data_IF_414521561631
#
_entry.id   IF_414521561631
#
_cell.length_a   1.000
_cell.length_b   1.000
_cell.length_c   1.000
_cell.angle_alpha   90.00
_cell.angle_beta   90.00
_cell.angle_gamma   90.00
#
_symmetry.space_group_name_H-M   'P 1'
#
loop_
_entity.id
_entity.type
_entity.pdbx_description
1 polymer ?
#
# COMPACT_ATOMS: atom_id res chain seq x y z
N UNK A 1 -44.83 38.82 -1.40
CA UNK A 1 -45.69 37.63 -0.66
C UNK A 1 -44.64 36.00 -1.95
N UNK A 2 -44.60 35.78 -2.74
CA UNK A 2 -43.55 35.22 -3.51
C UNK A 2 -42.30 35.06 -3.76
N UNK A 3 -41.58 35.73 -3.97
CA UNK A 3 -40.54 36.16 -3.71
C UNK A 3 -39.74 36.17 -2.62
N UNK A 4 -39.86 36.11 -1.52
CA UNK A 4 -39.95 36.09 0.07
C UNK A 4 -40.05 34.35 0.15
N UNK A 5 -40.90 33.78 -0.51
CA UNK A 5 -41.15 32.28 0.06
C UNK A 5 -40.54 31.63 -0.64
N UNK A 6 -39.85 32.32 -2.03
CA UNK A 6 -39.02 31.65 -3.05
C UNK A 6 -37.45 31.88 -2.24
N UNK A 7 -36.97 32.90 -2.01
CA UNK A 7 -35.47 33.47 -1.49
C UNK A 7 -36.00 32.31 -0.35
N UNK A 8 -36.30 32.15 0.59
CA UNK A 8 -36.28 31.31 2.16
C UNK A 8 -36.25 29.94 1.93
N UNK A 9 -37.95 29.66 1.28
CA UNK A 9 -37.69 28.21 1.56
C UNK A 9 -37.26 27.40 -0.33
N UNK A 10 -37.19 28.09 -1.03
CA UNK A 10 -36.19 27.04 -2.53
C UNK A 10 -34.74 27.26 -2.35
N UNK A 11 -33.98 27.62 -1.53
CA UNK A 11 -32.84 26.69 -1.18
C UNK A 11 -32.49 25.33 0.33
N UNK A 12 -33.66 25.23 0.49
CA UNK A 12 -33.74 24.29 1.29
C UNK A 12 -34.89 22.71 1.06
N UNK A 13 -35.66 23.26 0.85
CA UNK A 13 -36.75 22.16 0.00
C UNK A 13 -36.92 22.13 -1.08
N UNK A 14 -36.41 22.63 -1.84
CA UNK A 14 -36.27 22.46 -3.45
C UNK A 14 -37.60 23.32 -3.73
N UNK A 15 -38.09 22.46 -5.52
CA UNK A 15 -38.97 22.69 -5.93
C UNK A 15 -40.64 22.42 -5.03
N UNK A 16 -40.24 20.73 -4.37
CA UNK A 16 -41.38 20.35 -4.03
C UNK A 16 -42.22 21.15 -2.72
N UNK A 17 -41.27 21.38 -2.33
CA UNK A 17 -41.51 22.52 -0.43
C UNK A 17 -42.20 24.02 -1.34
N UNK A 18 -41.63 24.38 -2.39
CA UNK A 18 -42.23 25.66 -2.72
C UNK A 18 -43.45 25.36 -3.57
N UNK A 19 -44.04 24.07 -4.42
CA UNK A 19 -44.95 23.51 -4.83
C UNK A 19 -46.33 23.19 -3.96
N UNK A 20 -45.87 22.96 -2.69
CA UNK A 20 -46.81 22.98 -1.20
C UNK A 20 -47.16 23.95 -1.34
N UNK A 21 -46.44 25.39 -1.27
CA UNK A 21 -46.70 27.05 -0.57
C UNK A 21 -47.38 27.63 -1.75
N UNK A 22 -46.77 27.83 -2.45
CA UNK A 22 -47.00 28.93 -3.43
C UNK A 22 -48.38 28.20 -4.51
N UNK A 23 -48.89 26.79 -4.60
CA UNK A 23 -49.74 25.84 -4.98
C UNK A 23 -49.05 25.91 -7.04
N UNK A 24 -48.10 26.33 -6.86
CA UNK A 24 -47.89 26.73 -8.69
C UNK A 24 -46.98 25.09 -8.90
N UNK A 25 -47.01 25.41 -10.51
CA UNK A 25 -46.48 24.24 -11.47
C UNK A 25 -45.05 24.11 -10.88
N UNK A 26 -44.18 22.99 -10.66
CA UNK A 26 -43.35 22.74 -10.89
C UNK A 26 -42.14 23.64 -11.90
N UNK A 27 -42.79 23.89 -12.87
CA UNK A 27 -41.76 24.47 -13.93
C UNK A 27 -41.72 25.76 -13.65
N UNK A 28 -43.11 26.46 -13.02
CA UNK A 28 -43.40 28.31 -12.76
C UNK A 28 -42.33 28.31 -11.87
N UNK A 29 -41.96 27.79 -10.97
CA UNK A 29 -41.13 27.83 -9.61
C UNK A 29 -39.70 27.48 -9.96
N UNK A 30 -39.41 26.52 -10.88
CA UNK A 30 -38.13 26.54 -11.32
C UNK A 30 -37.55 27.49 -12.56
N UNK A 31 -38.45 28.47 -12.57
CA UNK A 31 -37.91 29.28 -13.74
C UNK A 31 -37.90 30.11 -13.15
N UNK A 32 -38.29 30.43 -11.69
CA UNK A 32 -38.62 32.18 -11.34
C UNK A 32 -38.01 31.69 -9.88
N UNK A 33 -36.93 30.58 -9.99
CA UNK A 33 -36.10 30.67 -8.97
C UNK A 33 -34.71 31.14 -9.67
N UNK A 34 -34.74 30.18 -10.82
CA UNK A 34 -33.43 30.98 -12.18
C UNK A 34 -33.31 32.13 -11.94
N UNK A 35 -34.54 32.74 -12.15
CA UNK A 35 -35.06 34.36 -12.00
C UNK A 35 -33.99 35.28 -11.19
N UNK A 36 -34.70 34.46 -9.84
CA UNK A 36 -34.42 35.32 -8.69
C UNK A 36 -32.82 34.70 -8.79
N UNK A 37 -31.75 34.23 -8.71
CA UNK A 37 -30.89 33.36 -8.52
C UNK A 37 -30.64 32.74 -7.34
N UNK A 38 -32.27 32.35 -6.88
CA UNK A 38 -31.69 31.13 -5.73
C UNK A 38 -31.93 29.74 -6.47
N UNK A 39 -30.80 28.75 -5.83
CA UNK A 39 -30.68 27.59 -5.94
C UNK A 39 -30.49 26.67 -4.88
N UNK A 40 -30.84 25.68 -5.00
CA UNK A 40 -30.59 23.92 -4.28
C UNK A 40 -29.46 24.05 -3.99
N UNK A 41 -28.08 24.16 -4.64
CA UNK A 41 -26.87 24.04 -4.60
C UNK A 41 -25.94 25.07 -4.12
N UNK A 42 -24.92 25.01 -3.73
CA UNK A 42 -24.42 26.14 -3.29
C UNK A 42 -23.20 25.91 -4.19
N UNK A 43 -22.12 26.85 -4.51
CA UNK A 43 -21.27 27.30 -5.35
C UNK A 43 -20.35 26.13 -5.68
N UNK A 44 -20.24 24.92 -5.09
CA UNK A 44 -19.59 24.20 -5.33
C UNK A 44 -20.14 22.74 -5.60
N UNK A 45 -21.72 22.91 -6.09
CA UNK A 45 -22.25 22.12 -6.76
C UNK A 45 -22.77 20.25 -5.60
N UNK A 46 -22.70 20.94 -4.14
CA UNK A 46 -23.25 20.42 -3.16
C UNK A 46 -24.57 20.95 -2.78
N UNK A 47 -25.60 20.18 -2.76
CA UNK A 47 -26.98 20.66 -1.97
C UNK A 47 -26.61 21.73 -0.62
N UNK A 48 -27.30 22.50 -0.50
CA UNK A 48 -27.11 23.42 0.41
C UNK A 48 -27.77 22.84 1.62
N UNK A 49 -27.28 23.21 3.34
CA UNK A 49 -27.70 22.50 4.14
C UNK A 49 -29.01 23.39 4.91
N UNK A 50 -29.67 22.73 5.35
CA UNK A 50 -31.05 23.72 5.86
C UNK A 50 -30.17 24.04 7.37
N UNK A 51 -30.25 25.70 7.13
CA UNK A 51 -29.30 26.26 8.59
C UNK A 51 -30.92 26.01 9.12
N UNK A 52 -31.12 25.88 10.61
CA UNK A 52 -32.20 26.25 11.46
C UNK A 52 -31.83 27.08 12.43
N UNK A 53 -30.81 27.49 13.08
CA UNK A 53 -29.45 28.62 13.77
C UNK A 53 -28.15 28.70 13.69
N UNK A 54 -27.95 29.93 13.46
CA UNK A 54 -26.92 30.15 13.29
C UNK A 54 -26.44 30.86 14.75
N UNK A 55 -25.45 29.82 15.38
CA UNK A 55 -24.89 30.46 16.67
C UNK A 55 -23.82 30.85 16.79
N UNK A 56 -22.83 30.69 15.96
CA UNK A 56 -21.50 31.26 15.69
C UNK A 56 -20.80 31.51 14.35
N UNK A 57 -20.08 32.77 14.31
CA UNK A 57 -19.58 32.44 12.44
C UNK A 57 -18.98 31.30 11.87
N UNK A 58 -19.23 30.59 12.77
CA UNK A 58 -18.48 29.16 12.18
C UNK A 58 -18.76 27.89 12.99
N UNK A 59 -20.34 27.91 13.17
CA UNK A 59 -21.18 26.88 13.67
C UNK A 59 -22.60 27.52 13.73
N UNK A 60 -23.36 26.27 13.17
CA UNK A 60 -24.87 26.18 12.72
C UNK A 60 -25.31 25.04 13.25
N UNK A 61 -26.53 25.45 13.29
CA UNK A 61 -27.88 24.01 13.68
C UNK A 61 -28.30 23.60 12.61
N UNK A 62 -27.83 22.49 11.59
CA UNK A 62 -28.18 22.49 10.24
C UNK A 62 -28.80 20.89 10.00
N UNK A 63 -29.54 20.88 9.05
CA UNK A 63 -30.35 19.42 9.16
C UNK A 63 -28.97 18.38 8.37
N UNK A 64 -28.59 17.20 9.01
CA UNK A 64 -27.52 16.50 8.41
C UNK A 64 -28.37 14.91 7.54
N UNK A 65 -28.72 14.89 6.42
CA UNK A 65 -29.08 13.47 5.47
C UNK A 65 -29.16 12.47 6.57
N UNK A 66 -27.65 12.51 7.13
CA UNK A 66 -27.84 10.89 8.13
C UNK A 66 -27.48 11.08 9.71
N UNK A 67 -28.09 11.86 10.07
CA UNK A 67 -27.97 12.56 11.45
C UNK A 67 -28.91 13.35 12.06
N UNK A 68 -30.13 14.12 10.99
CA UNK A 68 -31.05 14.81 11.58
C UNK A 68 -30.47 16.37 11.77
N UNK A 69 -31.29 16.66 13.01
CA UNK A 69 -30.54 18.41 13.07
C UNK A 69 -30.06 18.49 13.80
N UNK A 70 -28.30 18.66 13.62
CA UNK A 70 -27.52 18.39 14.72
C UNK A 70 -26.38 19.75 14.29
N UNK A 71 -25.69 19.54 15.40
CA UNK A 71 -24.51 21.06 15.14
C UNK A 71 -23.51 20.38 13.95
N UNK A 72 -23.05 21.79 13.20
CA UNK A 72 -22.36 22.08 12.01
C UNK A 72 -21.36 23.02 12.53
N UNK A 73 -20.18 22.99 12.09
CA UNK A 73 -19.10 23.60 11.30
C UNK A 73 -18.84 24.23 9.99
N UNK A 74 -18.21 25.56 9.95
CA UNK A 74 -17.85 25.56 8.66
C UNK A 74 -16.25 25.38 8.92
N UNK A 75 -16.23 24.57 7.92
CA UNK A 75 -14.71 24.46 7.35
C UNK A 75 -14.46 24.70 5.96
N UNK A 76 -13.86 25.36 5.45
CA UNK A 76 -13.55 25.62 3.70
C UNK A 76 -14.79 26.36 2.87
N UNK A 77 -15.44 27.00 4.10
CA UNK A 77 -16.79 27.43 3.16
C UNK A 77 -17.87 26.36 3.30
N UNK A 78 -17.24 25.03 4.31
CA UNK A 78 -18.52 23.50 3.65
C UNK A 78 -19.04 23.67 5.14
N UNK A 79 -20.27 23.08 5.46
CA UNK A 79 -20.88 22.96 6.69
C UNK A 79 -20.44 21.28 7.04
N UNK A 80 -20.06 21.19 7.99
CA UNK A 80 -19.39 19.73 8.47
C UNK A 80 -20.33 19.12 9.68
N UNK A 81 -21.20 18.18 9.08
CA UNK A 81 -21.89 17.79 10.52
C UNK A 81 -20.87 16.84 11.80
N UNK A 82 -20.75 17.27 12.68
CA UNK A 82 -20.14 16.59 14.02
C UNK A 82 -20.39 15.16 14.11
N UNK A 83 -21.40 14.55 14.19
CA UNK A 83 -21.44 13.29 14.36
C UNK A 83 -21.19 12.51 12.53
N UNK A 84 -21.09 12.79 12.03
CA UNK A 84 -20.60 12.26 10.17
C UNK A 84 -18.71 12.25 10.53
N UNK A 85 -18.32 13.34 10.83
CA UNK A 85 -16.91 13.54 11.73
C UNK A 85 -16.38 12.36 12.26
N UNK A 86 -17.78 12.36 13.45
CA UNK A 86 -17.09 11.57 14.59
C UNK A 86 -17.12 9.61 14.09
N UNK A 87 -18.28 9.36 13.13
CA UNK A 87 -18.47 8.67 12.48
C UNK A 87 -17.13 8.10 11.44
N UNK A 88 -16.82 9.08 10.78
CA UNK A 88 -15.76 8.78 9.94
C UNK A 88 -14.52 8.64 10.75
N UNK A 89 -14.16 8.94 11.79
CA UNK A 89 -12.97 9.27 12.12
C UNK A 89 -13.20 7.26 13.17
N UNK A 90 -14.22 7.21 13.86
CA UNK A 90 -14.51 6.08 14.12
C UNK A 90 -14.10 4.80 13.53
N UNK A 91 -14.62 5.00 11.83
CA UNK A 91 -14.21 4.03 10.86
C UNK A 91 -12.80 3.79 10.67
N UNK A 92 -12.31 5.20 10.51
CA UNK A 92 -10.78 4.90 10.14
C UNK A 92 -9.99 4.53 11.38
N UNK A 93 -10.42 4.73 12.65
CA UNK A 93 -9.30 4.34 13.68
C UNK A 93 -9.21 2.98 14.10
N UNK A 94 -10.95 2.01 13.63
CA UNK A 94 -11.20 0.74 13.40
C UNK A 94 -10.54 -0.44 12.07
N UNK A 95 -10.76 0.53 11.05
CA UNK A 95 -9.27 0.36 9.35
C UNK A 95 -7.85 0.44 10.17
N UNK A 96 -7.80 0.99 10.82
CA UNK A 96 -6.16 1.22 11.34
C UNK A 96 -5.85 -0.14 12.23
N UNK A 97 -6.93 -0.55 13.03
CA UNK A 97 -6.12 -1.97 14.27
C UNK A 97 -6.31 -2.70 12.98
N UNK A 98 -6.56 -3.26 12.33
CA UNK A 98 -6.77 -4.38 11.48
C UNK A 98 -5.74 -4.51 10.43
N UNK A 99 -5.19 -3.31 10.16
CA UNK A 99 -4.50 -2.56 8.69
C UNK A 99 -2.93 -3.26 9.95
N UNK A 100 -3.00 -2.36 10.87
CA UNK A 100 -1.73 -2.74 12.39
C UNK A 100 -1.78 -3.98 12.38
N UNK A 101 -2.70 -4.45 13.00
CA UNK A 101 -2.86 -6.19 13.20
C UNK A 101 -1.82 -7.09 11.47
N UNK A 102 -2.68 -6.74 10.70
CA UNK A 102 -2.12 -7.39 9.13
C UNK A 102 -0.81 -7.08 9.35
N UNK A 103 -0.13 -5.77 9.27
CA UNK A 103 1.32 -5.45 9.65
C UNK A 103 2.16 -5.98 10.63
N UNK A 104 1.61 -6.32 11.84
CA UNK A 104 2.03 -7.03 12.55
C UNK A 104 2.47 -8.23 12.60
N UNK A 105 1.31 -9.39 11.67
CA UNK A 105 1.43 -10.63 11.80
C UNK A 105 2.27 -10.57 10.49
N UNK A 106 2.24 -9.78 9.34
CA UNK A 106 3.32 -9.55 8.37
C UNK A 106 4.83 -9.79 8.90
N UNK A 107 4.97 -8.49 9.62
CA UNK A 107 6.54 -8.45 10.50
C UNK A 107 6.80 -9.53 11.11
N UNK A 108 5.57 -10.09 12.05
CA UNK A 108 6.12 -11.69 12.61
C UNK A 108 6.61 -12.93 11.57
N UNK A 109 5.45 -12.79 10.56
CA UNK A 109 6.64 -14.21 9.43
C UNK A 109 7.85 -13.32 8.70
N UNK A 110 7.67 -12.10 8.39
CA UNK A 110 9.08 -11.78 7.66
C UNK A 110 10.54 -11.77 8.98
N UNK A 111 10.36 -12.04 10.53
CA UNK A 111 11.11 -12.45 11.13
C UNK A 111 11.59 -13.85 10.87
N UNK A 112 10.57 -14.95 10.57
CA UNK A 112 11.17 -16.12 10.13
C UNK A 112 12.45 -16.07 9.59
N UNK A 113 13.78 -16.63 10.02
CA UNK A 113 14.60 -16.66 9.41
C UNK A 113 14.94 -17.24 7.48
N UNK A 114 14.14 -18.27 7.29
CA UNK A 114 13.57 -19.03 5.89
C UNK A 114 12.76 -18.13 5.26
N UNK A 115 11.87 -17.02 5.83
CA UNK A 115 10.83 -16.01 4.95
C UNK A 115 12.24 -15.07 4.53
N UNK A 116 12.91 -14.67 5.38
CA UNK A 116 13.67 -13.45 4.78
C UNK A 116 14.47 -14.35 3.52
N UNK A 117 15.42 -15.80 3.94
CA UNK A 117 15.88 -15.88 2.49
C UNK A 117 15.27 -15.95 1.27
N UNK A 118 13.78 -16.33 1.70
CA UNK A 118 12.92 -16.82 0.13
C UNK A 118 12.94 -15.07 -0.20
N UNK A 119 12.85 -14.54 0.36
CA UNK A 119 12.45 -13.07 0.42
C UNK A 119 13.70 -12.29 -0.52
N UNK A 120 14.70 -12.68 -0.06
CA UNK A 120 16.19 -12.01 -0.50
C UNK A 120 16.67 -12.34 -2.06
N UNK A 121 16.11 -14.45 -1.87
CA UNK A 121 16.17 -14.78 -3.27
C UNK A 121 14.77 -14.61 -4.10
N UNK A 122 13.78 -14.09 -4.06
CA UNK A 122 12.63 -13.60 -4.73
C UNK A 122 12.99 -11.92 -5.28
N UNK A 123 13.79 -11.22 -4.09
CA UNK A 123 13.71 -9.88 -4.93
C UNK A 123 15.56 -10.25 -5.94
N UNK A 124 15.90 -10.62 -5.63
CA UNK A 124 17.49 -10.96 -6.34
C UNK A 124 16.81 -11.16 -7.65
N UNK A 125 15.85 -12.72 -7.96
CA UNK A 125 15.05 -13.03 -9.13
C UNK A 125 14.40 -11.91 -9.68
N UNK A 126 13.67 -10.97 -8.40
CA UNK A 126 12.75 -9.60 -8.98
C UNK A 126 13.86 -8.39 -9.91
N UNK A 127 14.97 -8.29 -9.56
CA UNK A 127 15.83 -7.24 -10.02
C UNK A 127 16.57 -7.84 -11.16
N UNK A 128 16.69 -9.01 -11.72
CA UNK A 128 17.21 -10.02 -13.18
C UNK A 128 16.02 -9.79 -13.95
N UNK A 129 14.86 -9.64 -13.83
CA UNK A 129 13.58 -9.39 -14.76
C UNK A 129 12.64 -8.23 -14.57
N UNK A 130 13.86 -7.49 -14.54
CA UNK A 130 13.18 -5.75 -14.55
C UNK A 130 12.17 -5.72 -15.83
N UNK A 131 10.70 -5.36 -15.37
CA UNK A 131 9.65 -5.36 -16.22
C UNK A 131 8.54 -6.47 -16.76
N UNK A 132 8.98 -7.93 -15.97
CA UNK A 132 8.09 -9.10 -15.94
C UNK A 132 7.82 -9.36 -14.94
N UNK A 133 6.48 -8.73 -14.40
CA UNK A 133 5.78 -9.35 -13.02
C UNK A 133 5.61 -10.24 -12.84
N UNK A 134 5.37 -11.66 -13.44
CA UNK A 134 4.17 -12.27 -13.48
C UNK A 134 5.13 -13.80 -12.55
N UNK A 135 6.81 -13.82 -13.07
CA UNK A 135 7.46 -14.82 -12.75
C UNK A 135 8.33 -14.83 -11.44
N UNK A 136 8.28 -13.45 -10.86
CA UNK A 136 9.42 -13.14 -9.63
C UNK A 136 8.22 -13.71 -8.67
N UNK A 137 7.60 -13.77 -8.56
CA UNK A 137 6.67 -14.08 -7.23
C UNK A 137 7.11 -15.22 -6.53
N UNK A 138 7.26 -16.08 -7.43
CA UNK A 138 7.12 -18.11 -6.99
C UNK A 138 8.98 -18.38 -7.75
N UNK A 139 9.81 -18.85 -6.71
CA UNK A 139 10.49 -19.49 -6.26
C UNK A 139 10.39 -20.88 -7.08
N UNK A 140 10.54 -22.43 -7.93
CA UNK A 140 10.78 -22.93 -8.20
C UNK A 140 10.49 -24.20 -6.90
N UNK A 141 10.54 -23.54 -5.61
CA UNK A 141 10.31 -24.57 -4.28
C UNK A 141 9.74 -23.90 -3.86
N UNK A 142 9.50 -24.80 -2.70
CA UNK A 142 8.52 -24.51 -1.12
C UNK A 142 9.81 -23.89 -0.50
N UNK A 143 9.16 -23.27 0.49
CA UNK A 143 10.57 -22.63 1.71
C UNK A 143 10.75 -23.75 2.14
N UNK A 144 10.08 -25.08 2.55
CA UNK A 144 10.65 -26.10 3.61
C UNK A 144 11.96 -26.73 2.58
N UNK A 145 11.77 -27.00 1.48
CA UNK A 145 12.64 -27.80 0.48
C UNK A 145 14.23 -26.44 0.59
N UNK A 146 13.91 -25.42 0.70
CA UNK A 146 15.07 -24.08 0.83
C UNK A 146 15.66 -24.57 2.40
N UNK A 147 14.57 -24.66 3.13
CA UNK A 147 15.71 -24.67 4.29
C UNK A 147 16.13 -26.15 4.37
N UNK A 148 15.43 -27.71 4.24
CA UNK A 148 16.62 -28.57 4.34
C UNK A 148 17.13 -28.54 3.15
N UNK A 149 17.71 -27.81 1.94
CA UNK A 149 18.28 -27.42 1.30
C UNK A 149 19.55 -26.92 1.76
N UNK A 150 19.72 -25.69 2.86
CA UNK A 150 20.80 -25.01 3.20
C UNK A 150 20.95 -25.43 4.72
N UNK A 151 19.90 -26.14 5.02
CA UNK A 151 20.58 -26.91 6.32
C UNK A 151 21.65 -28.63 5.80
N UNK A 152 21.31 -28.86 4.59
CA UNK A 152 22.33 -29.82 3.95
C UNK A 152 23.37 -29.02 3.06
N UNK A 153 23.79 -27.86 3.42
CA UNK A 153 24.42 -27.29 2.76
C UNK A 153 25.46 -27.00 3.46
N UNK A 154 25.07 -26.46 5.15
CA UNK A 154 25.11 -26.18 5.94
C UNK A 154 25.88 -27.33 6.39
N UNK A 155 25.85 -28.39 6.96
CA UNK A 155 26.21 -29.85 7.23
C UNK A 155 26.94 -30.86 6.60
N UNK A 156 27.47 -30.22 5.23
CA UNK A 156 28.56 -30.51 4.05
C UNK A 156 29.26 -29.39 4.23
N UNK A 157 29.11 -28.38 4.92
CA UNK A 157 30.13 -27.49 4.80
C UNK A 157 30.91 -27.59 6.72
N UNK A 158 30.53 -27.96 7.38
CA UNK A 158 30.93 -28.56 8.44
C UNK A 158 30.32 -27.60 9.34
N UNK A 159 29.61 -26.40 9.28
CA UNK A 159 28.86 -25.11 9.21
C UNK A 159 30.16 -24.14 9.52
N UNK A 160 30.66 -24.39 8.38
CA UNK A 160 32.23 -23.38 8.21
C UNK A 160 32.14 -22.77 6.71
N UNK A 161 32.57 -21.39 6.65
CA UNK A 161 32.34 -21.00 5.32
C UNK A 161 33.85 -21.66 4.47
N UNK A 162 32.92 -22.12 3.25
CA UNK A 162 34.44 -22.56 2.58
C UNK A 162 35.46 -21.70 1.81
N UNK A 163 35.23 -20.38 1.96
CA UNK A 163 36.41 -19.27 1.67
C UNK A 163 37.59 -19.15 2.66
N UNK A 164 37.15 -19.21 3.75
CA UNK A 164 37.80 -18.89 5.08
C UNK A 164 37.59 -19.12 6.27
N UNK A 165 36.95 -20.52 6.04
CA UNK A 165 37.08 -21.41 7.45
C UNK A 165 36.12 -20.96 8.40
N UNK A 166 35.70 -19.55 8.44
CA UNK A 166 34.89 -18.79 9.96
C UNK A 166 33.77 -19.86 9.90
N UNK A 167 33.02 -20.33 11.31
CA UNK A 167 32.08 -20.97 11.82
C UNK A 167 30.93 -19.82 11.39
N UNK A 168 29.72 -20.59 10.67
CA UNK A 168 28.50 -19.83 10.62
C UNK A 168 27.54 -19.71 11.86
N UNK A 169 27.83 -20.36 13.11
CA UNK A 169 26.86 -19.52 14.09
C UNK A 169 27.95 -18.30 15.00
N UNK A 170 28.89 -18.17 14.34
CA UNK A 170 29.69 -16.48 14.90
C UNK A 170 29.25 -15.55 14.05
N UNK A 171 29.53 -15.79 12.93
CA UNK A 171 29.80 -14.85 11.80
C UNK A 171 28.14 -14.68 10.69
N UNK A 172 27.02 -15.58 10.92
CA UNK A 172 26.22 -15.67 9.62
C UNK A 172 26.31 -16.33 8.54
N UNK A 173 25.56 -16.48 8.10
CA UNK A 173 25.83 -16.93 6.62
C UNK A 173 24.96 -16.13 5.50
N UNK A 174 25.24 -15.77 4.29
CA UNK A 174 24.85 -15.40 3.12
C UNK A 174 24.30 -16.50 2.26
N UNK A 175 22.90 -16.69 1.26
CA UNK A 175 23.00 -17.48 0.76
C UNK A 175 23.31 -16.80 -1.09
N UNK A 176 24.13 -17.47 -1.57
CA UNK A 176 24.99 -17.13 -2.65
C UNK A 176 24.34 -18.00 -4.20
N UNK A 177 25.33 -18.02 -5.04
CA UNK A 177 24.74 -18.74 -6.23
C UNK A 177 26.66 -19.36 -6.87
N UNK A 178 26.59 -20.84 -6.67
CA UNK A 178 27.44 -21.40 -7.52
C UNK A 178 27.76 -20.55 -8.65
N UNK A 179 27.00 -21.01 -9.68
CA UNK A 179 27.11 -19.87 -11.10
C UNK A 179 26.64 -19.09 -11.19
N UNK A 180 27.16 -17.86 -11.62
CA UNK A 180 26.57 -16.27 -11.51
C UNK A 180 25.28 -15.95 -11.81
N UNK A 181 24.70 -15.33 -11.50
CA UNK A 181 23.34 -14.88 -12.43
C UNK A 181 23.79 -14.20 -13.25
N UNK A 182 24.61 -13.13 -13.80
CA UNK A 182 25.59 -12.64 -14.69
C UNK A 182 25.95 -13.69 -15.89
N UNK A 183 25.61 -15.03 -15.76
CA UNK A 183 25.92 -16.10 -17.19
C UNK A 183 25.09 -15.72 -17.39
N UNK A 184 23.70 -15.90 -17.10
CA UNK A 184 22.10 -16.24 -17.78
C UNK A 184 22.01 -15.32 -19.15
N UNK A 185 21.66 -16.48 -20.02
CA UNK A 185 21.61 -16.03 -21.69
C UNK A 185 20.26 -15.30 -21.76
N UNK A 186 19.15 -15.92 -21.11
CA UNK A 186 17.46 -15.80 -21.07
C UNK A 186 17.01 -16.19 -20.06
N UNK A 187 15.54 -15.95 -20.08
CA UNK A 187 14.63 -15.94 -18.90
C UNK A 187 14.63 -17.42 -18.10
N UNK A 188 14.18 -18.54 -18.84
CA UNK A 188 14.77 -19.76 -18.43
C UNK A 188 16.28 -20.07 -17.74
N UNK A 189 16.95 -19.76 -17.96
CA UNK A 189 18.88 -20.08 -17.74
C UNK A 189 18.66 -18.94 -16.27
N UNK A 190 18.18 -18.21 -16.38
CA UNK A 190 17.96 -17.18 -15.30
C UNK A 190 16.72 -18.04 -14.17
N UNK A 191 16.16 -18.96 -14.15
CA UNK A 191 15.20 -19.62 -13.43
C UNK A 191 15.77 -21.19 -12.72
N UNK A 192 17.01 -21.40 -13.76
CA UNK A 192 17.50 -22.45 -13.65
C UNK A 192 18.96 -21.84 -12.57
N UNK A 193 19.09 -21.29 -12.47
CA UNK A 193 20.53 -20.27 -11.65
C UNK A 193 19.86 -20.32 -10.62
N UNK A 194 18.64 -20.02 -10.28
CA UNK A 194 17.69 -19.80 -9.28
C UNK A 194 17.20 -21.59 -7.93
N UNK A 195 17.51 -22.67 -9.28
CA UNK A 195 17.54 -23.97 -8.38
C UNK A 195 18.22 -24.13 -7.07
N UNK A 196 17.87 -25.00 -6.56
CA UNK A 196 18.14 -25.14 -5.11
C UNK A 196 19.73 -26.17 -5.52
N UNK A 197 19.87 -26.51 -6.34
CA UNK A 197 21.28 -27.07 -6.88
C UNK A 197 22.23 -26.08 -7.24
N UNK A 198 22.35 -24.57 -7.66
CA UNK A 198 23.05 -23.64 -7.63
C UNK A 198 23.32 -23.02 -6.40
N UNK A 199 22.50 -23.19 -5.19
CA UNK A 199 23.03 -22.70 -3.97
C UNK A 199 23.96 -22.92 -3.23
N UNK A 200 24.71 -21.92 -2.65
CA UNK A 200 25.37 -22.01 -1.92
C UNK A 200 25.69 -21.34 -0.65
N UNK A 201 26.03 -21.22 0.41
CA UNK A 201 26.64 -20.42 1.62
C UNK A 201 28.21 -19.82 1.90
N UNK A 202 28.12 -18.43 2.45
CA UNK A 202 29.16 -17.67 2.37
C UNK A 202 29.27 -16.88 3.34
N UNK A 203 30.12 -17.12 3.93
CA UNK A 203 29.83 -16.15 5.65
C UNK A 203 29.70 -14.26 5.05
N UNK A 204 29.09 -13.47 5.28
CA UNK A 204 28.74 -12.33 4.30
C UNK A 204 30.05 -11.12 4.17
N UNK A 205 31.04 -11.33 5.09
CA UNK A 205 32.54 -10.67 4.65
C UNK A 205 32.97 -11.64 3.12
N UNK A 206 33.36 -13.11 2.81
CA UNK A 206 33.47 -13.67 1.97
C UNK A 206 32.24 -13.28 0.41
N UNK A 207 30.65 -13.54 1.07
CA UNK A 207 29.92 -12.93 0.04
C UNK A 207 30.06 -11.04 -0.23
N UNK A 208 30.05 -10.62 0.35
CA UNK A 208 30.81 -9.27 -0.26
C UNK A 208 31.78 -9.03 -1.56
N UNK A 209 33.07 -9.66 -0.76
CA UNK A 209 34.48 -9.60 -1.63
C UNK A 209 33.98 -10.14 -2.99
N UNK A 210 33.66 -11.77 -3.00
CA UNK A 210 32.95 -12.25 -4.34
C UNK A 210 31.93 -11.18 -4.99
N UNK A 211 31.09 -10.90 -4.61
CA UNK A 211 30.46 -9.86 -5.41
C UNK A 211 30.74 -8.49 -6.00
N UNK A 212 32.06 -7.82 -5.09
CA UNK A 212 32.75 -6.88 -5.64
C UNK A 212 33.36 -7.48 -7.00
N UNK A 213 34.39 -7.75 -6.56
CA UNK A 213 35.18 -8.51 -7.38
C UNK A 213 34.70 -8.59 -8.94
N UNK A 214 34.28 -8.43 -9.54
CA UNK A 214 34.14 -8.92 -10.94
C UNK A 214 35.73 -9.35 -11.18
N UNK A 215 35.48 -10.79 -10.85
CA UNK A 215 36.75 -11.48 -10.82
C UNK A 215 37.53 -11.72 -11.79
N UNK A 216 38.85 -10.79 -12.19
CA UNK A 216 39.19 -10.77 -13.86
C UNK A 216 39.54 -12.40 -13.66
N UNK A 217 38.99 -12.89 -14.86
CA UNK A 217 39.03 -14.16 -15.56
C UNK A 217 40.39 -14.52 -16.18
N UNK A 218 41.41 -14.56 -14.82
CA UNK A 218 42.79 -15.10 -14.96
C UNK A 218 42.70 -16.40 -14.13
N UNK A 219 42.32 -17.54 -15.15
CA UNK A 219 43.17 -18.99 -14.06
C UNK A 219 43.69 -19.17 -15.30
N UNK A 220 44.96 -18.82 -15.44
CA UNK A 220 45.67 -19.40 -16.57
C UNK A 220 47.09 -19.14 -16.55
N UNK A 221 48.26 -19.92 -16.11
CA UNK A 221 49.39 -19.90 -15.87
C UNK A 221 49.82 -19.05 -14.10
N UNK A 222 50.56 -20.18 -13.16
CA UNK A 222 51.89 -20.82 -13.45
C UNK A 222 51.92 -22.18 -12.58
N UNK A 223 51.74 -23.15 -13.43
CA UNK A 223 52.78 -24.23 -12.63
C UNK A 223 54.47 -23.79 -13.00
N UNK A 224 54.70 -23.69 -11.93
CA UNK A 224 56.61 -23.67 -11.89
C UNK A 224 56.91 -22.61 -10.74
N UNK A 225 57.72 -23.29 -9.47
CA UNK A 225 58.44 -24.37 -9.44
C UNK A 225 58.85 -24.30 -8.14
N UNK A 226 59.04 -25.61 -7.47
CA UNK A 226 60.36 -26.25 -7.01
C UNK A 226 61.26 -25.05 -6.35
#
# INVERSE_FOLDING_TARGET
>A
MEIQILKIHYPNGGIKDCTERLSRTANAIKIKAMQLGVSTYGIQGCKKRLVIEELDNNKVIATCPTHGDVYHYSKNQRFRCIKCEADNFSKWSKKSSSKTKMRASRRIRMRKPIKMYENRLRSSLHHCFVGHVSFTKHLPYSSQELHNHLESIKLKQNNKCPMCSDDYNNTGFDIDHIIPTSSATNDWDMLELFSLKNLSLLCPRCNRFVKRDKMPLDLKEVNKCQ
#
